data_IF_421077921967
#
_entry.id   IF_421077921967
#
_cell.length_a   1.000
_cell.length_b   1.000
_cell.length_c   1.000
_cell.angle_alpha   90.00
_cell.angle_beta   90.00
_cell.angle_gamma   90.00
#
_symmetry.space_group_name_H-M   'P 1'
#
loop_
_entity.id
_entity.type
_entity.pdbx_description
1 polymer ?
#
# COMPACT_ATOMS: atom_id res chain seq x y z
N UNK A 1 33.18 -53.63 2.20
CA UNK A 1 33.39 -53.93 3.94
C UNK A 1 34.45 -53.31 4.34
N UNK A 2 34.66 -52.54 5.34
CA UNK A 2 34.13 -50.98 5.73
C UNK A 2 35.51 -50.24 5.23
N UNK A 3 35.53 -48.84 5.57
CA UNK A 3 36.48 -47.90 5.19
C UNK A 3 36.66 -46.97 7.03
N UNK A 4 37.75 -47.58 7.41
CA UNK A 4 38.30 -46.45 8.60
C UNK A 4 38.31 -45.43 8.64
N UNK A 5 37.46 -44.49 8.80
CA UNK A 5 37.52 -43.05 8.40
C UNK A 5 38.53 -42.49 10.14
N UNK A 6 39.42 -42.00 9.45
CA UNK A 6 40.52 -41.56 10.97
C UNK A 6 39.16 -40.13 11.22
N UNK A 7 38.64 -39.88 12.22
CA UNK A 7 38.70 -38.82 13.16
C UNK A 7 39.13 -37.97 13.42
N UNK A 8 39.86 -36.94 12.38
CA UNK A 8 41.06 -35.86 12.76
C UNK A 8 40.01 -35.36 14.28
N UNK A 9 40.70 -35.67 15.21
CA UNK A 9 40.63 -34.55 16.39
C UNK A 9 41.01 -33.39 15.92
N UNK A 10 39.83 -31.75 16.63
CA UNK A 10 40.18 -30.72 15.76
C UNK A 10 40.91 -30.10 17.61
N UNK A 11 42.28 -29.70 17.78
CA UNK A 11 42.57 -29.68 18.87
C UNK A 11 41.61 -28.41 19.52
N UNK A 12 40.75 -27.70 20.55
CA UNK A 12 40.28 -26.52 20.74
C UNK A 12 41.61 -26.17 21.27
N UNK A 13 41.58 -24.52 21.10
CA UNK A 13 42.58 -23.36 21.46
C UNK A 13 42.64 -23.29 23.07
N UNK A 14 43.89 -23.38 23.91
CA UNK A 14 43.63 -22.64 25.37
C UNK A 14 43.17 -21.46 25.26
N UNK A 15 42.85 -21.10 26.18
CA UNK A 15 42.83 -19.43 26.57
C UNK A 15 44.34 -18.61 26.45
N UNK A 16 43.96 -18.18 24.77
CA UNK A 16 45.22 -17.21 24.08
C UNK A 16 44.41 -16.47 23.40
N UNK A 17 45.42 -15.30 23.68
CA UNK A 17 45.19 -13.91 23.00
C UNK A 17 44.42 -14.03 21.81
N UNK A 18 43.02 -13.45 21.57
CA UNK A 18 42.61 -13.36 19.89
C UNK A 18 44.04 -12.88 19.04
N UNK A 19 43.96 -13.71 18.23
CA UNK A 19 45.11 -13.50 17.29
C UNK A 19 44.83 -11.93 16.34
N UNK A 20 45.97 -11.33 16.15
CA UNK A 20 45.62 -9.79 15.30
C UNK A 20 44.68 -9.73 14.86
N UNK A 21 44.93 -10.56 13.66
CA UNK A 21 44.24 -10.80 11.99
C UNK A 21 42.29 -10.87 12.24
N UNK A 22 42.09 -11.28 13.96
CA UNK A 22 41.07 -12.26 14.00
C UNK A 22 40.48 -10.62 14.72
N UNK A 23 40.75 -9.84 15.24
CA UNK A 23 40.58 -8.16 15.62
C UNK A 23 40.60 -7.15 14.44
N UNK A 24 41.20 -7.28 13.54
CA UNK A 24 41.53 -6.25 12.46
C UNK A 24 39.83 -7.20 11.70
N UNK A 25 39.54 -8.72 11.63
CA UNK A 25 38.50 -8.85 10.90
C UNK A 25 37.32 -8.59 11.64
N UNK A 26 37.47 -8.63 12.86
CA UNK A 26 35.99 -8.23 13.66
C UNK A 26 36.01 -6.37 13.90
N UNK A 27 36.79 -5.91 13.55
CA UNK A 27 36.51 -4.51 13.52
C UNK A 27 35.94 -4.04 12.18
N UNK A 28 36.61 -4.89 10.62
CA UNK A 28 35.92 -4.48 9.69
C UNK A 28 34.38 -5.10 9.81
N UNK A 29 34.02 -5.78 10.30
CA UNK A 29 32.58 -6.54 10.11
C UNK A 29 31.92 -5.54 10.89
N UNK A 30 32.26 -5.14 12.71
CA UNK A 30 31.87 -3.82 13.18
C UNK A 30 31.02 -2.53 12.15
N UNK A 31 32.34 -2.50 11.87
CA UNK A 31 32.53 -1.32 10.72
C UNK A 31 31.39 -1.16 9.82
N UNK A 32 31.29 -2.46 9.25
CA UNK A 32 30.28 -3.02 7.69
C UNK A 32 28.82 -2.99 9.00
N UNK A 33 28.95 -3.64 9.71
CA UNK A 33 27.66 -3.46 10.62
C UNK A 33 27.20 -2.32 11.12
N UNK A 34 28.12 -1.50 11.63
CA UNK A 34 27.76 0.18 11.89
C UNK A 34 27.09 1.27 10.53
N UNK A 35 28.35 0.86 9.49
CA UNK A 35 27.84 1.31 7.80
C UNK A 35 26.55 0.78 7.85
N UNK A 36 26.25 -0.52 7.23
CA UNK A 36 24.53 -0.69 6.86
C UNK A 36 23.52 -0.40 8.52
N UNK A 37 24.09 -0.43 9.83
CA UNK A 37 23.09 0.39 10.88
C UNK A 37 23.07 1.38 10.38
N UNK A 38 23.72 2.44 9.94
CA UNK A 38 23.93 4.13 9.71
C UNK A 38 22.76 4.39 8.65
N UNK A 39 23.11 3.44 6.89
CA UNK A 39 22.89 2.93 6.02
C UNK A 39 20.97 2.92 6.09
N UNK A 40 20.70 1.70 7.04
CA UNK A 40 19.59 1.71 7.56
C UNK A 40 18.80 3.01 8.22
N UNK A 41 19.68 4.02 8.81
CA UNK A 41 18.69 4.89 10.01
C UNK A 41 19.22 5.97 8.62
N UNK A 42 19.89 6.04 7.38
CA UNK A 42 19.34 6.87 6.24
C UNK A 42 18.85 6.76 5.06
N UNK A 43 17.53 5.17 5.77
CA UNK A 43 16.30 6.11 5.29
C UNK A 43 15.69 6.59 6.07
N UNK A 44 14.98 7.96 5.51
CA UNK A 44 14.51 8.76 6.42
C UNK A 44 13.09 8.30 6.73
N UNK A 45 13.07 8.03 8.03
CA UNK A 45 12.03 7.04 8.49
C UNK A 45 10.50 8.02 9.07
N UNK A 46 10.39 9.35 7.82
CA UNK A 46 9.82 10.49 7.73
C UNK A 46 8.94 10.99 6.31
N UNK A 47 9.14 9.63 5.30
CA UNK A 47 7.97 9.21 4.88
C UNK A 47 7.22 8.02 5.61
N UNK A 48 6.47 8.58 6.81
CA UNK A 48 5.66 7.42 7.14
C UNK A 48 4.84 7.69 6.04
N UNK A 49 4.96 6.45 4.88
CA UNK A 49 4.33 5.72 4.09
C UNK A 49 3.16 5.16 5.12
N UNK A 50 2.29 6.12 5.76
CA UNK A 50 1.30 5.73 6.70
C UNK A 50 0.37 5.42 5.32
N UNK A 51 -0.92 4.63 5.98
CA UNK A 51 -1.69 4.79 4.95
C UNK A 51 -2.56 6.09 5.04
N UNK A 52 -3.56 6.27 4.19
CA UNK A 52 -4.68 7.69 4.05
C UNK A 52 -5.87 7.52 5.39
N UNK A 53 -5.86 6.47 6.16
CA UNK A 53 -6.30 5.84 6.56
C UNK A 53 -5.91 6.61 8.19
N UNK A 54 -7.17 6.90 8.98
CA UNK A 54 -6.61 7.14 10.30
C UNK A 54 -6.23 5.60 11.16
N UNK A 55 -6.18 5.66 12.36
CA UNK A 55 -6.07 4.88 13.47
C UNK A 55 -7.51 3.82 14.06
N UNK A 56 -8.25 4.87 14.01
CA UNK A 56 -9.96 4.56 13.93
C UNK A 56 -10.33 3.52 12.75
N UNK A 57 -9.83 3.65 11.52
CA UNK A 57 -9.95 2.66 10.17
C UNK A 57 -9.27 1.35 10.51
N UNK A 58 -8.61 1.71 10.71
CA UNK A 58 -7.57 0.36 10.72
C UNK A 58 -7.37 -0.38 11.88
N UNK A 59 -8.38 0.06 12.96
CA UNK A 59 -8.67 -0.67 14.26
C UNK A 59 -9.84 -1.84 14.06
N UNK A 60 -10.09 -1.31 12.93
CA UNK A 60 -11.58 -2.37 12.52
C UNK A 60 -11.36 -3.49 12.70
N UNK A 61 -11.56 -5.27 13.25
CA UNK A 61 -10.83 -6.00 12.73
C UNK A 61 -12.41 -6.67 11.54
N UNK A 62 -10.76 -6.96 10.57
CA UNK A 62 -12.28 -8.29 9.62
C UNK A 62 -12.46 -8.98 10.34
N UNK A 63 -13.60 -9.68 9.97
CA UNK A 63 -13.94 -10.93 10.40
C UNK A 63 -13.09 -11.98 10.01
N UNK A 64 -13.27 -13.13 10.77
CA UNK A 64 -12.17 -14.37 10.54
C UNK A 64 -12.21 -15.03 9.22
N UNK A 65 -13.30 -15.45 8.50
CA UNK A 65 -13.93 -15.62 7.18
C UNK A 65 -14.05 -14.62 6.20
N UNK A 66 -13.41 -13.62 6.08
CA UNK A 66 -13.28 -12.48 5.61
C UNK A 66 -13.06 -13.02 3.90
N UNK A 67 -13.58 -13.17 2.70
CA UNK A 67 -13.73 -13.17 1.49
C UNK A 67 -14.37 -11.55 1.10
N UNK A 68 -13.21 -11.13 0.31
CA UNK A 68 -13.36 -10.01 -0.84
C UNK A 68 -14.17 -10.40 -1.99
N UNK A 69 -15.27 -8.97 -1.42
CA UNK A 69 -15.96 -8.90 -2.05
C UNK A 69 -15.79 -8.79 -4.02
N UNK A 70 -16.35 -9.81 -4.98
CA UNK A 70 -16.37 -9.82 -6.14
C UNK A 70 -17.09 -8.39 -6.84
N UNK A 71 -16.15 -7.46 -6.37
CA UNK A 71 -17.21 -6.07 -6.95
C UNK A 71 -16.03 -5.76 -8.12
N UNK A 72 -16.25 -5.35 -9.64
CA UNK A 72 -15.22 -4.85 -10.40
C UNK A 72 -14.19 -3.68 -9.94
N UNK A 73 -13.34 -4.03 -10.65
CA UNK A 73 -12.23 -2.84 -10.30
C UNK A 73 -12.71 -1.61 -10.69
N UNK A 74 -12.29 -0.45 -10.07
CA UNK A 74 -12.70 0.81 -10.85
C UNK A 74 -11.40 1.19 -11.22
N UNK A 75 -11.23 1.79 -12.59
CA UNK A 75 -9.36 2.26 -13.58
C UNK A 75 -9.77 3.90 -13.53
N UNK A 76 -11.33 4.57 -13.05
CA UNK A 76 -10.92 5.86 -13.35
C UNK A 76 -12.46 6.41 -14.76
N UNK A 77 -12.64 5.39 -15.11
CA UNK A 77 -13.26 5.90 -16.57
C UNK A 77 -14.79 4.91 -16.61
N UNK A 78 -14.70 3.74 -15.99
CA UNK A 78 -16.53 3.28 -15.87
C UNK A 78 -17.40 3.85 -15.00
N UNK A 79 -18.45 3.92 -14.84
CA UNK A 79 -19.62 5.06 -14.45
C UNK A 79 -19.27 4.80 -12.54
N UNK A 80 -18.95 5.76 -12.41
CA UNK A 80 -18.59 6.48 -10.98
C UNK A 80 -19.68 5.92 -9.55
N UNK A 81 -20.83 6.13 -10.36
CA UNK A 81 -22.16 6.17 -9.65
C UNK A 81 -22.27 4.38 -9.46
N UNK A 82 -22.30 3.74 -10.24
CA UNK A 82 -22.56 2.51 -10.66
C UNK A 82 -21.57 1.54 -9.75
N UNK A 83 -20.55 1.89 -9.78
CA UNK A 83 -19.24 1.93 -8.82
C UNK A 83 -19.77 1.80 -7.24
N UNK A 84 -19.96 2.95 -6.94
CA UNK A 84 -20.29 3.19 -5.89
C UNK A 84 -21.84 2.58 -5.10
N UNK A 85 -22.58 2.30 -6.00
CA UNK A 85 -24.14 1.55 -5.65
C UNK A 85 -23.35 -0.06 -5.56
N UNK A 86 -22.75 -0.41 -6.49
CA UNK A 86 -22.03 -2.11 -6.40
C UNK A 86 -21.76 -2.23 -5.04
N UNK A 87 -20.69 -1.02 -4.84
CA UNK A 87 -19.60 -1.03 -3.63
C UNK A 87 -20.83 -1.27 -2.34
N UNK A 88 -21.86 -0.25 -2.16
CA UNK A 88 -22.36 -0.13 -1.28
C UNK A 88 -23.53 -1.24 -0.73
N UNK A 89 -24.00 -1.68 -1.83
CA UNK A 89 -25.09 -2.81 -2.02
C UNK A 89 -24.18 -3.89 -1.47
N UNK A 90 -22.83 -4.58 -1.61
CA UNK A 90 -21.66 -5.51 -1.35
C UNK A 90 -21.61 -5.03 0.30
N UNK A 91 -21.44 -4.35 0.50
CA UNK A 91 -20.90 -3.58 2.16
C UNK A 91 -22.14 -4.09 3.13
N UNK A 92 -23.65 -3.56 2.59
CA UNK A 92 -24.93 -3.80 3.11
C UNK A 92 -24.88 -5.37 3.56
N UNK A 93 -24.65 -6.23 2.36
CA UNK A 93 -24.78 -7.46 2.66
C UNK A 93 -23.82 -8.34 3.44
N UNK A 94 -22.49 -7.59 3.28
CA UNK A 94 -20.91 -8.43 4.27
C UNK A 94 -21.26 -7.89 5.62
N UNK A 95 -22.48 -6.82 5.95
CA UNK A 95 -22.35 -5.83 6.92
C UNK A 95 -21.40 -5.32 7.56
N UNK A 96 -20.31 -4.54 6.47
CA UNK A 96 -19.18 -3.92 7.01
C UNK A 96 -19.88 -2.72 7.90
N UNK A 97 -18.66 -2.86 8.98
CA UNK A 97 -18.29 -1.30 9.49
C UNK A 97 -17.67 0.22 8.83
N UNK A 98 -17.62 0.90 8.88
CA UNK A 98 -17.43 2.35 8.26
C UNK A 98 -15.67 1.61 7.80
N UNK A 99 -14.66 1.37 8.98
CA UNK A 99 -13.35 1.25 8.63
C UNK A 99 -13.32 0.02 8.11
N UNK A 100 -14.12 -0.97 7.72
CA UNK A 100 -14.23 -2.09 6.71
C UNK A 100 -14.22 -1.62 5.49
N UNK A 101 -15.67 -1.19 5.54
CA UNK A 101 -15.88 0.14 4.06
C UNK A 101 -14.69 0.46 3.26
N UNK A 102 -13.56 1.36 4.07
CA UNK A 102 -12.60 2.20 3.59
C UNK A 102 -11.34 1.19 2.98
N UNK A 103 -11.48 0.02 3.80
CA UNK A 103 -10.23 -0.80 3.67
C UNK A 103 -10.34 -1.28 2.75
N UNK A 104 -11.88 -2.12 2.33
CA UNK A 104 -12.31 -2.96 1.21
C UNK A 104 -12.72 -1.84 0.13
N UNK A 105 -13.04 -1.15 0.30
CA UNK A 105 -13.39 -0.27 -1.23
C UNK A 105 -11.59 0.22 -1.91
N UNK A 106 -10.73 0.92 -1.40
CA UNK A 106 -9.73 0.56 -1.89
C UNK A 106 -8.98 -0.45 -2.51
N UNK A 107 -9.41 -2.08 -2.51
CA UNK A 107 -9.31 -2.84 -2.99
C UNK A 107 -10.10 -3.04 -3.99
N UNK A 108 -10.72 -2.22 -4.59
CA UNK A 108 -11.82 -2.27 -5.83
C UNK A 108 -10.83 -0.98 -6.81
N UNK A 109 -9.51 -0.34 -6.47
CA UNK A 109 -9.02 0.36 -6.96
C UNK A 109 -8.38 0.61 -7.97
N UNK A 110 -7.98 0.35 -9.52
CA UNK A 110 -7.06 0.13 -10.04
C UNK A 110 -6.45 1.24 -10.79
N UNK A 111 -5.25 1.53 -11.73
CA UNK A 111 -4.96 2.39 -12.47
C UNK A 111 -5.44 4.08 -11.97
N UNK A 112 -5.34 4.46 -12.79
CA UNK A 112 -5.65 6.42 -12.01
C UNK A 112 -6.44 6.44 -10.49
N UNK A 113 -7.49 5.59 -10.23
CA UNK A 113 -7.86 5.54 -8.77
C UNK A 113 -7.22 5.06 -7.91
N UNK A 114 -6.15 4.05 -8.15
CA UNK A 114 -4.63 3.41 -7.15
C UNK A 114 -3.81 4.45 -7.06
N UNK A 115 -3.87 5.30 -8.03
CA UNK A 115 -2.53 6.34 -8.01
C UNK A 115 -3.53 7.97 -7.06
N UNK A 116 -4.49 8.22 -7.46
CA UNK A 116 -4.93 8.88 -6.44
C UNK A 116 -5.21 8.70 -5.08
N UNK A 117 -5.58 7.51 -5.21
CA UNK A 117 -5.48 7.28 -3.44
C UNK A 117 -3.78 7.18 -2.67
N UNK A 118 -3.11 6.80 -3.60
CA UNK A 118 -1.58 6.85 -2.91
C UNK A 118 -1.07 8.02 -2.83
N UNK A 119 -2.17 9.04 -3.20
CA UNK A 119 -1.48 11.10 -3.46
C UNK A 119 -2.15 11.59 -1.94
N UNK A 120 -3.06 11.00 -1.52
CA UNK A 120 -3.98 11.13 -0.67
C UNK A 120 -2.61 11.70 0.84
N UNK A 121 -2.88 12.39 1.50
CA UNK A 121 -2.40 12.75 2.59
C UNK A 121 -2.45 11.45 3.72
N UNK A 122 -1.54 10.66 4.90
CA UNK A 122 -1.73 10.08 6.06
C UNK A 122 -2.96 10.10 7.02
N UNK A 123 -3.22 9.92 7.15
CA UNK A 123 -4.79 9.59 8.12
C UNK A 123 -6.27 11.31 7.26
N UNK A 124 -5.85 10.67 6.26
CA UNK A 124 -6.80 11.89 5.47
C UNK A 124 -8.54 11.58 5.89
N UNK A 125 -8.40 10.08 5.74
CA UNK A 125 -9.55 8.89 6.02
C UNK A 125 -10.33 8.77 7.04
N UNK A 126 -11.30 8.94 8.15
CA UNK A 126 -11.45 8.52 9.10
C UNK A 126 -12.70 7.81 9.12
N UNK A 127 -13.62 7.83 8.25
CA UNK A 127 -14.44 7.62 7.88
C UNK A 127 -15.17 7.23 6.40
N UNK A 128 -16.03 6.08 6.00
CA UNK A 128 -16.34 6.00 4.49
C UNK A 128 -16.82 7.26 3.91
N UNK A 129 -17.37 7.84 4.89
CA UNK A 129 -17.96 9.09 4.07
C UNK A 129 -17.45 10.15 3.61
N UNK A 130 -16.42 10.37 4.60
CA UNK A 130 -15.13 11.32 4.06
C UNK A 130 -14.79 10.53 2.95
N UNK A 131 -14.68 9.15 3.07
CA UNK A 131 -13.40 8.66 1.95
C UNK A 131 -14.50 8.80 0.61
N UNK A 132 -16.17 8.50 0.42
CA UNK A 132 -16.66 8.87 -0.93
C UNK A 132 -16.90 10.31 -0.83
N UNK A 133 -17.18 10.91 -0.22
CA UNK A 133 -16.99 12.86 -0.34
C UNK A 133 -15.49 12.83 -1.54
N UNK A 134 -14.75 12.40 -0.62
CA UNK A 134 -13.32 12.75 -1.46
C UNK A 134 -13.55 11.78 -2.97
N UNK A 135 -13.67 10.90 -3.09
CA UNK A 135 -13.49 9.91 -4.39
C UNK A 135 -14.70 10.92 -5.35
N UNK A 136 -15.61 11.48 -4.95
CA UNK A 136 -16.67 11.55 -5.64
C UNK A 136 -15.95 13.37 -6.22
N UNK A 137 -15.63 13.72 -5.22
CA UNK A 137 -14.67 15.41 -5.72
C UNK A 137 -13.93 14.95 -6.76
N UNK A 138 -12.81 14.43 -6.22
CA UNK A 138 -11.65 13.72 -7.68
C UNK A 138 -12.36 13.52 -8.90
N UNK A 139 -13.35 12.42 -9.37
CA UNK A 139 -14.04 11.39 -10.47
C UNK A 139 -15.12 12.24 -10.71
N UNK A 140 -16.26 13.00 -9.87
CA UNK A 140 -17.15 13.50 -10.42
C UNK A 140 -16.61 14.66 -11.55
N UNK A 141 -15.28 15.20 -11.08
CA UNK A 141 -15.20 16.75 -11.85
C UNK A 141 -14.39 15.86 -13.56
N UNK A 142 -14.03 15.01 -13.60
CA UNK A 142 -13.68 14.40 -15.08
C UNK A 142 -14.61 14.53 -15.64
N UNK A 143 -16.07 14.42 -15.59
CA UNK A 143 -17.29 14.20 -16.12
C UNK A 143 -17.39 15.49 -16.90
N UNK A 144 -16.81 16.89 -16.51
CA UNK A 144 -17.63 17.91 -16.57
C UNK A 144 -16.73 18.39 -18.00
N UNK A 145 -15.71 17.65 -18.11
CA UNK A 145 -14.17 17.69 -19.83
C UNK A 145 -14.89 17.45 -20.95
N UNK A 146 -15.82 16.21 -20.81
CA UNK A 146 -15.73 15.33 -21.50
C UNK A 146 -18.01 15.80 -22.42
N UNK A 147 -17.91 16.70 -21.72
CA UNK A 147 -19.46 17.43 -22.46
C UNK A 147 -19.20 18.87 -22.73
N UNK A 148 -18.03 19.18 -22.91
CA UNK A 148 -17.59 20.20 -23.07
C UNK A 148 -16.68 20.25 -24.92
N UNK A 149 -16.41 19.12 -24.97
CA UNK A 149 -15.49 18.90 -26.22
C UNK A 149 -16.28 18.33 -27.27
N UNK A 150 -17.41 17.96 -27.06
CA UNK A 150 -18.19 17.60 -28.18
C UNK A 150 -19.56 18.55 -28.17
N UNK A 151 -19.44 19.41 -26.83
CA UNK A 151 -20.27 20.25 -27.61
C UNK A 151 -20.04 21.23 -28.48
N UNK A 152 -18.17 21.83 -28.41
CA UNK A 152 -17.78 22.83 -29.17
C UNK A 152 -17.59 22.34 -30.61
N UNK A 153 -17.52 20.96 -31.14
CA UNK A 153 -17.43 20.49 -32.17
C UNK A 153 -19.16 20.69 -32.75
N UNK A 154 -20.17 20.71 -31.96
CA UNK A 154 -21.71 20.38 -33.11
C UNK A 154 -21.51 22.47 -33.08
N UNK A 155 -21.29 23.23 -32.33
CA UNK A 155 -21.53 24.33 -33.04
C UNK A 155 -21.46 24.63 -34.75
N UNK A 156 -22.29 24.23 -35.81
CA UNK A 156 -22.41 24.29 -37.12
C UNK A 156 -22.61 25.85 -37.19
N UNK A 157 -21.52 26.28 -38.02
CA UNK A 157 -22.34 27.92 -38.46
C UNK A 157 -23.52 28.15 -39.34
N UNK A 158 -24.49 28.45 -38.68
CA UNK A 158 -26.14 28.74 -39.92
C UNK A 158 -25.45 29.67 -40.95
N UNK A 159 -24.99 29.55 -41.87
CA UNK A 159 -24.67 30.47 -43.14
C UNK A 159 -26.61 30.76 -43.88
N UNK A 160 -27.17 32.10 -43.81
CA UNK A 160 -28.53 32.89 -44.64
C UNK A 160 -27.51 34.15 -45.15
#
# INVERSE_FOLDING_TARGET
>A
MPQTGRRRKIPLPGPQEVPPQWLARLEHLQKGLQDVKYRIKETPEDEQQGVPFTETVMADELPLNYRTPAIAEYDGTTNLMEHLSRFENAALLHRYTDGIKCRVFITTFARAAQQWFNQLPVGAIGSFQEFRSLFLHQFASSRKLQKTELSLFYRSPKRR
#
